data_IF_591832253794
#
_entry.id   IF_591832253794
#
_cell.length_a   1.000
_cell.length_b   1.000
_cell.length_c   1.000
_cell.angle_alpha   90.00
_cell.angle_beta   90.00
_cell.angle_gamma   90.00
#
_symmetry.space_group_name_H-M   'P 1'
#
loop_
_entity.id
_entity.type
_entity.pdbx_description
1 polymer ?
#
# COMPACT_ATOMS: atom_id res chain seq x y z
N UNK A 1 -8.43 14.93 2.79
CA UNK A 1 -9.69 14.14 2.28
C UNK A 1 -9.97 13.05 3.44
N UNK A 2 -11.25 13.17 4.10
CA UNK A 2 -11.63 12.29 5.09
C UNK A 2 -13.15 11.44 4.45
N UNK A 3 -12.83 10.28 4.57
CA UNK A 3 -14.10 9.02 3.89
C UNK A 3 -14.16 7.91 4.44
N UNK A 4 -15.59 7.79 5.05
CA UNK A 4 -15.99 6.26 4.90
C UNK A 4 -16.65 5.88 4.11
N UNK A 5 -16.12 4.70 3.49
CA UNK A 5 -17.11 4.05 2.13
C UNK A 5 -15.96 3.43 1.27
N UNK A 6 -16.67 3.67 0.03
CA UNK A 6 -15.84 3.28 -1.19
C UNK A 6 -15.17 4.35 -1.44
N UNK A 7 -13.77 4.32 -2.11
CA UNK A 7 -13.22 5.11 -3.13
C UNK A 7 -13.40 4.52 -4.28
N UNK A 8 -13.47 5.07 -5.84
CA UNK A 8 -13.56 4.67 -6.90
C UNK A 8 -13.13 5.47 -8.05
N UNK A 9 -12.06 5.41 -8.77
CA UNK A 9 -11.59 6.32 -9.29
C UNK A 9 -10.07 5.86 -10.37
N UNK A 10 -10.18 6.94 -11.24
CA UNK A 10 -9.14 6.69 -12.25
C UNK A 10 -7.62 7.42 -12.28
N UNK A 11 -7.36 8.45 -11.88
CA UNK A 11 -6.09 9.29 -11.16
C UNK A 11 -6.73 9.87 -9.68
N UNK A 12 -5.99 9.61 -8.82
CA UNK A 12 -6.50 10.25 -7.77
C UNK A 12 -5.02 11.19 -7.15
N UNK A 13 -5.11 12.41 -7.07
CA UNK A 13 -3.98 13.09 -6.63
C UNK A 13 -4.19 14.14 -5.24
N UNK A 14 -3.78 13.02 -3.88
CA UNK A 14 -4.10 14.41 -2.92
C UNK A 14 -2.66 14.34 -1.88
N UNK A 15 -2.92 15.48 -1.10
CA UNK A 15 -1.70 15.35 0.04
C UNK A 15 -1.82 14.80 1.43
N UNK A 16 -3.09 14.45 1.23
CA UNK A 16 -2.95 13.70 2.77
C UNK A 16 -4.62 13.16 2.62
N UNK A 17 -4.50 12.02 2.99
CA UNK A 17 -6.17 11.19 2.74
C UNK A 17 -6.25 10.17 4.04
N UNK A 18 -7.53 10.40 4.63
CA UNK A 18 -7.54 9.05 5.74
C UNK A 18 -8.98 8.62 5.71
N UNK A 19 -8.95 7.35 5.43
CA UNK A 19 -9.78 6.57 4.69
C UNK A 19 -10.20 4.99 5.84
N UNK A 20 -11.91 5.07 5.93
CA UNK A 20 -12.12 3.56 6.46
C UNK A 20 -12.72 2.91 5.29
N UNK A 21 -12.62 1.10 4.87
CA UNK A 21 -13.40 1.15 3.92
C UNK A 21 -12.72 0.87 2.67
N UNK A 22 -13.08 0.85 1.34
CA UNK A 22 -12.05 0.08 0.33
C UNK A 22 -11.97 1.20 -0.59
N UNK A 23 -10.87 1.20 -1.08
CA UNK A 23 -10.15 1.72 -2.28
C UNK A 23 -10.05 1.15 -3.48
N UNK A 24 -10.55 1.05 -4.90
CA UNK A 24 -10.18 0.86 -5.91
C UNK A 24 -9.77 2.00 -6.90
N UNK A 25 -8.71 2.27 -7.22
CA UNK A 25 -8.19 2.75 -8.40
C UNK A 25 -6.97 2.24 -9.16
N UNK A 26 -7.13 3.05 -10.33
CA UNK A 26 -6.09 3.05 -11.18
C UNK A 26 -4.61 3.10 -10.99
N UNK A 27 -4.69 4.60 -10.76
CA UNK A 27 -3.48 5.39 -10.24
C UNK A 27 -3.73 6.11 -9.02
N UNK A 28 -2.85 6.15 -7.91
CA UNK A 28 -2.93 7.18 -7.00
C UNK A 28 -1.58 7.60 -6.76
N UNK A 29 -1.30 9.04 -6.57
CA UNK A 29 0.05 9.86 -6.39
C UNK A 29 -0.31 10.47 -4.77
N UNK A 30 -0.27 10.09 -3.84
CA UNK A 30 -0.17 10.56 -2.43
C UNK A 30 0.79 10.97 -1.60
N UNK A 31 0.74 11.84 -1.20
CA UNK A 31 1.87 12.39 0.29
C UNK A 31 1.70 11.52 1.69
N UNK A 32 0.22 11.35 2.00
CA UNK A 32 0.36 10.62 3.30
C UNK A 32 -1.17 9.96 3.32
N UNK A 33 -1.17 8.80 3.62
CA UNK A 33 -2.11 7.92 4.20
C UNK A 33 -2.33 7.30 5.27
N UNK A 34 -3.63 7.39 5.53
CA UNK A 34 -3.84 6.64 6.71
C UNK A 34 -5.12 5.91 6.51
N UNK A 35 -4.95 4.34 6.33
CA UNK A 35 -6.35 3.68 5.61
C UNK A 35 -6.33 2.13 7.05
N UNK A 36 -7.66 2.09 6.93
CA UNK A 36 -8.35 0.85 7.52
C UNK A 36 -9.28 0.39 6.20
N UNK A 37 -8.88 -0.96 6.24
CA UNK A 37 -9.56 -1.44 4.93
C UNK A 37 -8.72 -1.71 4.13
N UNK A 38 -9.73 -2.36 2.57
CA UNK A 38 -8.96 -3.01 1.72
C UNK A 38 -8.48 -1.94 0.40
N UNK A 39 -7.12 -2.05 0.19
CA UNK A 39 -6.82 -1.09 -0.70
C UNK A 39 -6.42 -2.35 -2.05
N UNK A 40 -7.36 -1.66 -3.45
CA UNK A 40 -7.17 -2.17 -4.50
C UNK A 40 -6.38 -1.41 -5.84
N UNK A 41 -5.36 -1.90 -6.25
CA UNK A 41 -4.56 0.01 -7.32
C UNK A 41 -3.84 -0.96 -7.91
N UNK A 42 -3.78 -0.09 -9.12
CA UNK A 42 -3.03 -0.76 -10.28
C UNK A 42 -1.87 -0.20 -10.27
N UNK A 43 -1.72 1.56 -9.96
CA UNK A 43 -0.36 1.78 -10.04
C UNK A 43 -0.28 2.84 -8.12
N UNK A 44 0.83 2.97 -7.56
CA UNK A 44 0.70 3.52 -6.70
C UNK A 44 1.83 4.18 -6.56
N UNK A 45 2.02 5.63 -5.80
CA UNK A 45 3.11 6.39 -5.46
C UNK A 45 2.95 7.19 -4.01
N UNK A 46 3.38 6.41 -2.98
CA UNK A 46 3.25 7.42 -2.11
C UNK A 46 4.45 7.65 -0.77
N UNK A 47 4.57 9.07 -0.53
CA UNK A 47 5.55 9.76 0.12
C UNK A 47 5.22 8.47 1.92
N UNK A 48 4.24 8.22 2.23
CA UNK A 48 3.98 7.86 3.36
C UNK A 48 2.68 7.04 3.64
N UNK A 49 2.53 6.09 3.84
CA UNK A 49 1.51 4.97 4.13
C UNK A 49 1.49 4.41 5.60
N UNK A 50 0.43 4.44 6.11
CA UNK A 50 0.12 3.40 7.36
C UNK A 50 -1.14 2.77 6.96
N UNK A 51 -1.19 1.64 7.31
CA UNK A 51 -2.05 1.00 6.82
C UNK A 51 -3.24 -0.06 8.06
N UNK A 52 -4.10 -0.90 8.23
CA UNK A 52 -4.55 -1.99 8.44
C UNK A 52 -5.50 -2.75 8.02
N UNK A 53 -5.13 -4.09 7.65
CA UNK A 53 -6.26 -4.65 6.53
C UNK A 53 -5.41 -5.63 5.41
N UNK A 54 -5.90 -4.98 4.26
CA UNK A 54 -5.19 -6.10 2.70
C UNK A 54 -5.23 -5.19 1.94
N UNK A 55 -3.61 -5.23 1.49
CA UNK A 55 -3.53 -4.50 0.19
C UNK A 55 -3.21 -5.07 -1.13
N UNK A 56 -3.83 -4.99 -1.74
CA UNK A 56 -3.53 -5.48 -3.53
C UNK A 56 -3.25 -4.54 -4.12
N UNK A 57 -1.97 -4.29 -5.02
CA UNK A 57 -1.29 -3.80 -6.16
C UNK A 57 -0.74 -4.33 -7.03
N UNK A 58 -0.61 -3.69 -8.07
CA UNK A 58 0.10 -4.05 -9.32
C UNK A 58 1.77 -3.88 -8.93
N UNK A 59 1.79 -2.60 -9.45
CA UNK A 59 2.81 -1.85 -9.16
C UNK A 59 2.63 -0.59 -8.25
N UNK A 60 3.72 -0.98 -6.84
CA UNK A 60 3.94 -0.16 -5.66
C UNK A 60 5.31 0.96 -5.57
N UNK A 61 5.01 2.03 -5.68
CA UNK A 61 6.33 3.19 -5.35
C UNK A 61 6.19 3.78 -4.04
N UNK A 62 7.10 3.60 -2.39
CA UNK A 62 6.89 4.26 -1.71
C UNK A 62 8.56 4.20 -0.56
N UNK A 63 8.31 5.69 -0.49
CA UNK A 63 9.33 5.89 0.74
C UNK A 63 9.29 5.28 2.11
N UNK A 64 8.15 5.37 2.16
CA UNK A 64 7.57 5.17 3.65
C UNK A 64 6.33 4.10 4.08
N UNK A 65 6.12 2.84 4.10
CA UNK A 65 5.41 2.05 5.16
C UNK A 65 4.79 1.35 6.09
N UNK A 66 4.60 1.40 6.84
CA UNK A 66 3.76 0.47 7.78
C UNK A 66 2.52 -0.01 7.35
N UNK A 67 2.63 -1.20 7.87
CA UNK A 67 1.94 -2.09 7.00
C UNK A 67 1.16 -3.07 8.69
N UNK A 68 0.02 -3.21 9.26
CA UNK A 68 -0.47 -4.48 9.62
C UNK A 68 -1.03 -5.13 9.01
N UNK A 69 -1.54 -6.57 8.18
CA UNK A 69 -2.09 -7.19 7.73
C UNK A 69 -1.82 -7.71 6.65
N UNK A 70 -2.47 -7.55 5.49
CA UNK A 70 -1.94 -8.62 4.28
C UNK A 70 -1.59 -7.86 3.44
N UNK A 71 -0.13 -7.90 2.51
CA UNK A 71 0.10 -7.02 1.26
C UNK A 71 0.19 -8.52 -0.09
N UNK A 72 -0.23 -8.12 -1.11
CA UNK A 72 -0.12 -8.48 -2.16
C UNK A 72 0.35 -7.85 -3.03
N UNK A 73 1.86 -8.11 -4.10
CA UNK A 73 1.98 -6.48 -4.70
C UNK A 73 3.06 -7.95 -6.25
N UNK A 74 3.00 -7.20 -7.31
CA UNK A 74 3.88 -7.94 -8.29
C UNK A 74 5.26 -7.23 -8.09
N UNK A 75 5.02 -5.81 -8.23
CA UNK A 75 6.24 -5.18 -8.33
C UNK A 75 6.05 -4.01 -6.97
N UNK A 76 7.39 -3.88 -6.28
CA UNK A 76 7.54 -3.19 -5.31
C UNK A 76 8.78 -2.25 -5.12
N UNK A 77 8.92 -1.01 -5.13
CA UNK A 77 10.07 -0.34 -4.47
C UNK A 77 9.95 0.71 -3.27
N UNK A 78 10.57 -0.08 -2.75
CA UNK A 78 10.33 0.62 -1.08
C UNK A 78 11.99 0.94 -0.43
N UNK A 79 11.32 2.16 -0.19
CA UNK A 79 12.80 2.51 0.82
C UNK A 79 12.86 2.26 2.15
N UNK A 80 11.58 2.02 2.88
CA UNK A 80 11.62 1.68 4.09
C UNK A 80 9.93 0.88 4.22
N UNK A 81 10.28 0.11 4.63
CA UNK A 81 9.19 -1.34 4.88
C UNK A 81 8.88 -1.49 6.45
N UNK A 82 8.23 -1.69 7.30
CA UNK A 82 7.65 -2.32 8.39
C UNK A 82 6.27 -2.86 8.26
N UNK A 83 6.26 -4.31 8.77
CA UNK A 83 5.34 -5.08 8.37
C UNK A 83 5.10 -6.06 9.53
N UNK A 84 3.53 -6.25 9.91
CA UNK A 84 2.98 -6.93 11.18
C UNK A 84 2.41 -7.90 10.12
N UNK A 85 2.60 -9.19 9.55
CA UNK A 85 1.51 -9.81 9.36
C UNK A 85 2.43 -10.69 7.83
N UNK A 86 1.29 -10.61 6.66
CA UNK A 86 1.62 -11.71 5.56
C UNK A 86 2.06 -10.93 4.41
N UNK A 87 3.30 -11.13 3.59
CA UNK A 87 3.67 -10.96 2.32
C UNK A 87 3.63 -11.74 1.29
N UNK A 88 2.98 -11.55 0.11
CA UNK A 88 3.31 -12.22 -1.20
C UNK A 88 3.41 -10.70 -2.18
N UNK A 89 5.34 -11.01 -3.03
CA UNK A 89 5.76 -10.29 -3.76
C UNK A 89 6.17 -11.06 -4.72
N UNK A 90 5.98 -10.70 -6.02
CA UNK A 90 6.52 -11.28 -7.28
C UNK A 90 8.00 -10.42 -7.34
N UNK A 91 8.34 -9.38 -7.48
CA UNK A 91 9.22 -8.80 -7.72
C UNK A 91 9.77 -7.39 -6.26
N UNK A 92 10.68 -6.84 -5.74
CA UNK A 92 10.85 -6.27 -5.14
C UNK A 92 12.36 -5.63 -4.94
N UNK A 93 12.33 -4.47 -5.05
CA UNK A 93 13.74 -3.63 -4.93
C UNK A 93 13.36 -2.45 -3.51
N UNK A 94 13.90 -3.06 -2.61
CA UNK A 94 13.82 -2.72 -1.33
C UNK A 94 15.53 -2.16 -0.55
N UNK A 95 15.55 -1.19 0.07
CA UNK A 95 16.51 -0.64 0.67
C UNK A 95 16.55 -0.97 2.43
N UNK A 96 15.42 -1.12 3.20
CA UNK A 96 15.29 -1.61 4.53
C UNK A 96 14.50 -2.02 5.23
N UNK A 97 13.80 -3.39 5.28
CA UNK A 97 12.75 -4.25 5.49
C UNK A 97 13.09 -4.69 7.30
N UNK A 98 11.85 -4.64 7.53
CA UNK A 98 11.55 -5.06 9.27
C UNK A 98 10.15 -5.64 8.88
N UNK A 99 9.95 -7.37 9.32
CA UNK A 99 8.72 -8.05 9.05
C UNK A 99 8.97 -8.97 10.27
N UNK A 100 7.89 -8.84 10.91
CA UNK A 100 7.11 -9.63 12.09
C UNK A 100 5.29 -10.64 11.14
N UNK A 101 5.87 -11.65 10.49
CA UNK A 101 5.40 -12.25 10.06
C UNK A 101 6.10 -13.17 8.95
N UNK A 102 5.17 -13.46 7.83
CA UNK A 102 5.41 -14.41 7.07
C UNK A 102 5.84 -13.80 5.48
N UNK A 103 7.04 -14.21 4.77
CA UNK A 103 6.90 -13.72 3.50
C UNK A 103 7.18 -14.53 2.32
N UNK A 104 6.69 -14.39 1.71
CA UNK A 104 6.49 -15.56 0.42
C UNK A 104 7.00 -14.45 -1.08
N UNK A 105 7.97 -14.58 -1.83
CA UNK A 105 8.75 -14.04 -2.28
C UNK A 105 8.32 -15.21 -3.73
N UNK A 106 8.10 -14.56 -5.00
CA UNK A 106 7.55 -15.93 -6.09
C UNK A 106 9.04 -15.08 -7.09
N UNK A 107 9.90 -16.43 -7.43
CA UNK A 107 10.64 -15.52 -8.13
C UNK A 107 11.13 -16.23 -9.29
#
# INVERSE_FOLDING_TARGET
>A
MQTMGLIHGLEQCFTRMQMVGLIHTLEQCLNRMQTMGLIHTLEQCFTRMQMVGLIHTLEQCLNRMQDRGHIHTLEQCLNRMQIVGLIHTLEQCLNRMQIAGLIHTLE
#
